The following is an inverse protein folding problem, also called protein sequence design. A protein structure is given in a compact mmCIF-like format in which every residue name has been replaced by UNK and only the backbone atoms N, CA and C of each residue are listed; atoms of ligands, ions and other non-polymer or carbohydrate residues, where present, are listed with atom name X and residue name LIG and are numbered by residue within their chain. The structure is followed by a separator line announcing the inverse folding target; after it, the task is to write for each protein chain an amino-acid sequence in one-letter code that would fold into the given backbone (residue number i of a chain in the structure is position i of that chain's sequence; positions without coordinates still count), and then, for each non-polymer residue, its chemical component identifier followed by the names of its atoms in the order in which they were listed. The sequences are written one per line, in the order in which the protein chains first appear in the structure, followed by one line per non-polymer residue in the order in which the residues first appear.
data_IF_293560292393
#
_entry.id   IF_293560292393
#
_cell.length_a   1.000
_cell.length_b   1.000
_cell.length_c   1.000
_cell.angle_alpha   90.00
_cell.angle_beta   90.00
_cell.angle_gamma   90.00
#
_symmetry.space_group_name_H-M   'P 1'
#
loop_
_entity.id
_entity.type
_entity.pdbx_description
1 polymer ?
#
# COMPACT_ATOMS: atom_id res chain seq x y z
N UNK A 1 -4.88 12.13 -19.10
CA UNK A 1 -6.40 11.96 -18.45
C UNK A 1 -6.18 11.74 -17.25
N UNK A 2 -6.66 12.10 -16.20
CA UNK A 2 -6.87 11.01 -15.07
C UNK A 2 -7.14 9.98 -15.14
N UNK A 3 -6.71 8.83 -14.70
CA UNK A 3 -6.98 7.70 -14.37
C UNK A 3 -8.53 7.05 -13.90
N UNK A 4 -8.78 6.62 -14.60
CA UNK A 4 -10.38 5.73 -14.22
C UNK A 4 -10.58 4.62 -13.83
N UNK A 5 -11.23 4.33 -12.60
CA UNK A 5 -11.10 2.48 -12.46
C UNK A 5 -11.21 1.81 -13.60
N UNK A 6 -9.91 0.53 -13.35
CA UNK A 6 -9.77 -0.22 -14.19
C UNK A 6 -8.89 0.31 -15.25
N UNK A 7 -9.10 1.18 -15.79
CA UNK A 7 -7.88 1.73 -16.51
C UNK A 7 -6.14 0.81 -16.51
N UNK A 8 -5.67 0.37 -17.11
CA UNK A 8 -4.25 -0.07 -17.22
C UNK A 8 -3.41 0.98 -18.03
N UNK A 9 -2.44 0.96 -16.92
CA UNK A 9 -1.38 1.88 -17.44
C UNK A 9 0.07 1.54 -17.90
N UNK A 10 0.89 1.81 -18.66
CA UNK A 10 2.19 1.25 -19.18
C UNK A 10 2.92 2.15 -18.02
N UNK A 11 3.66 1.63 -16.98
CA UNK A 11 4.54 3.08 -16.48
C UNK A 11 5.58 3.86 -17.14
N UNK A 12 5.36 4.56 -17.93
CA UNK A 12 6.25 5.30 -18.85
C UNK A 12 6.61 6.69 -17.83
N UNK A 13 6.95 6.28 -16.83
CA UNK A 13 8.03 7.77 -16.05
C UNK A 13 9.06 6.98 -15.66
N UNK A 14 9.69 7.89 -15.93
CA UNK A 14 11.37 7.80 -16.11
C UNK A 14 11.84 6.20 -16.67
N UNK A 15 12.51 5.58 -16.70
CA UNK A 15 13.64 4.82 -17.93
C UNK A 15 12.30 3.85 -17.75
N UNK A 16 11.40 3.27 -17.27
CA UNK A 16 10.64 2.06 -16.67
C UNK A 16 10.10 1.66 -18.01
N UNK A 17 10.22 0.21 -18.25
CA UNK A 17 9.90 -0.65 -19.22
C UNK A 17 9.38 -2.08 -18.54
N UNK A 18 8.05 -2.70 -19.00
CA UNK A 18 7.47 -3.92 -18.63
C UNK A 18 6.99 -3.72 -17.39
N UNK A 19 6.29 -2.45 -16.85
CA UNK A 19 5.83 -2.38 -15.61
C UNK A 19 4.10 -1.66 -16.28
N UNK A 20 3.40 -1.95 -15.36
CA UNK A 20 2.05 -1.37 -15.92
C UNK A 20 1.60 -1.59 -13.95
N UNK A 21 0.60 -0.32 -13.99
CA UNK A 21 -0.56 -0.51 -13.07
C UNK A 21 -1.93 -0.23 -13.47
N UNK A 22 -2.51 -0.48 -12.27
CA UNK A 22 -3.98 -0.32 -12.73
C UNK A 22 -4.37 0.40 -11.24
N UNK A 23 -5.86 1.20 -11.36
CA UNK A 23 -6.59 2.00 -10.37
C UNK A 23 -7.34 0.80 -10.44
N UNK A 24 -7.66 0.34 -8.82
CA UNK A 24 -8.46 -0.69 -8.44
C UNK A 24 -10.00 -0.81 -8.42
N UNK A 25 -10.06 0.87 -8.29
CA UNK A 25 -11.18 1.59 -7.85
C UNK A 25 -11.86 1.42 -5.83
N UNK A 26 -10.77 1.37 -5.26
CA UNK A 26 -10.59 1.19 -4.03
C UNK A 26 -11.30 2.42 -3.65
N UNK A 27 -12.18 1.74 -2.29
CA UNK A 27 -13.66 2.65 -1.18
C UNK A 27 -14.43 3.19 -3.20
N UNK A 28 -14.53 2.75 -4.04
CA UNK A 28 -14.58 3.64 -5.55
C UNK A 28 -15.04 5.26 -5.60
N UNK A 29 -13.27 4.89 -5.00
CA UNK A 29 -12.51 6.47 -5.40
C UNK A 29 -11.37 6.04 -6.57
N UNK A 30 -11.53 7.14 -7.82
CA UNK A 30 -10.55 7.02 -8.63
C UNK A 30 -9.21 7.85 -7.65
N UNK A 31 -8.17 7.66 -8.42
CA UNK A 31 -6.92 7.51 -8.08
C UNK A 31 -6.63 7.42 -6.80
N UNK A 32 -6.92 6.49 -5.76
CA UNK A 32 -6.84 6.29 -4.33
C UNK A 32 -6.16 4.46 -4.06
N UNK A 33 -6.08 3.88 -5.15
CA UNK A 33 -5.47 2.43 -4.40
C UNK A 33 -5.19 1.51 -6.21
N UNK A 34 -3.86 1.55 -5.99
CA UNK A 34 -3.33 1.04 -7.23
C UNK A 34 -2.45 -0.17 -7.08
N UNK A 35 -2.53 -1.08 -8.06
CA UNK A 35 -1.63 -2.39 -8.06
C UNK A 35 -1.01 -2.75 -8.96
N UNK A 36 0.22 -3.35 -9.08
CA UNK A 36 1.16 -2.93 -10.21
C UNK A 36 1.43 -4.38 -10.62
N UNK A 37 1.78 -4.72 -12.05
CA UNK A 37 2.15 -5.76 -12.86
C UNK A 37 3.27 -5.26 -13.93
N UNK A 38 4.57 -6.96 -13.72
CA UNK A 38 5.81 -6.82 -14.33
C UNK A 38 5.47 -7.70 -15.13
N UNK A 39 5.17 -7.60 -16.67
CA UNK A 39 5.62 -8.79 -17.67
C UNK A 39 6.79 -9.08 -17.82
N UNK A 40 7.63 -10.08 -17.14
CA UNK A 40 8.79 -10.43 -17.32
C UNK A 40 8.93 -12.09 -17.47
N UNK A 41 9.98 -12.92 -17.73
CA UNK A 41 9.85 -14.04 -17.37
C UNK A 41 9.11 -14.92 -16.35
N UNK A 42 8.95 -14.32 -15.94
CA UNK A 42 7.96 -15.01 -14.88
C UNK A 42 7.28 -13.61 -13.95
N UNK A 43 6.19 -13.91 -14.78
CA UNK A 43 5.22 -12.12 -14.56
C UNK A 43 4.43 -12.08 -13.19
N UNK A 44 5.11 -10.94 -12.50
CA UNK A 44 4.50 -10.79 -11.31
C UNK A 44 3.56 -9.52 -11.22
N UNK A 45 2.79 -9.44 -9.52
CA UNK A 45 1.87 -8.38 -9.46
C UNK A 45 2.23 -7.90 -8.24
N UNK A 46 2.47 -7.12 -7.80
CA UNK A 46 2.94 -5.89 -6.37
C UNK A 46 1.54 -5.59 -6.00
N UNK A 47 1.36 -6.12 -4.67
CA UNK A 47 0.00 -6.03 -4.58
C UNK A 47 -1.52 -6.18 -4.81
N UNK A 48 -2.84 -6.25 -4.02
CA UNK A 48 -3.95 -6.94 -4.87
C UNK A 48 -5.06 -6.13 -4.37
N UNK A 49 -4.77 -5.47 -3.78
CA UNK A 49 -6.10 -4.35 -3.49
C UNK A 49 -6.94 -5.05 -2.49
N UNK A 50 -8.63 -4.42 -2.02
CA UNK A 50 -9.01 -5.02 -0.80
C UNK A 50 -9.72 -5.88 -1.57
N UNK A 51 -9.56 -6.71 -2.53
CA UNK A 51 -9.88 -8.03 -3.05
C UNK A 51 -11.48 -8.00 -3.93
N UNK A 52 -12.48 -6.39 -3.24
CA UNK A 52 -13.76 -6.68 -3.83
C UNK A 52 -13.64 -6.48 -5.28
N UNK A 53 -12.58 -5.56 -5.92
CA UNK A 53 -12.46 -5.49 -7.51
C UNK A 53 -11.31 -6.13 -7.89
N UNK A 54 -11.49 -7.65 -7.57
CA UNK A 54 -9.84 -8.74 -8.18
C UNK A 54 -10.27 -8.95 -9.98
N UNK A 55 -11.16 -8.76 -10.23
CA UNK A 55 -11.83 -9.17 -11.73
C UNK A 55 -11.50 -7.99 -12.39
N UNK A 56 -10.85 -6.76 -12.10
CA UNK A 56 -10.31 -5.50 -12.81
C UNK A 56 -8.60 -6.13 -12.79
N UNK A 57 -8.09 -6.37 -11.80
CA UNK A 57 -6.75 -7.09 -12.24
C UNK A 57 -6.87 -8.22 -13.03
N UNK A 58 -7.80 -8.98 -12.86
CA UNK A 58 -7.35 -9.99 -14.03
C UNK A 58 -7.78 -9.61 -15.09
N UNK A 59 -8.12 -8.65 -15.70
CA UNK A 59 -8.81 -7.93 -16.57
C UNK A 59 -7.40 -7.49 -17.43
N UNK A 60 -6.74 -6.95 -16.52
CA UNK A 60 -5.53 -5.99 -16.34
C UNK A 60 -4.20 -7.02 -16.80
N UNK A 61 -4.16 -8.25 -16.37
CA UNK A 61 -3.76 -9.00 -16.31
C UNK A 61 -3.79 -9.95 -18.00
N UNK A 62 -4.77 -10.06 -18.28
CA UNK A 62 -5.23 -10.42 -19.72
C UNK A 62 -4.86 -9.25 -20.97
N UNK A 63 -5.16 -8.05 -20.55
CA UNK A 63 -4.53 -6.95 -21.23
C UNK A 63 -3.15 -7.04 -21.53
N UNK A 64 -2.53 -6.63 -20.32
CA UNK A 64 -1.07 -6.80 -20.45
C UNK A 64 -0.28 -8.44 -21.57
N UNK A 65 -1.23 -9.65 -21.69
CA UNK A 65 -0.92 -10.63 -21.55
C UNK A 65 -0.72 -12.01 -21.32
N UNK A 66 -0.62 -11.69 -19.83
CA UNK A 66 -0.41 -12.71 -18.59
C UNK A 66 -1.70 -13.64 -18.24
N UNK A 67 -2.08 -14.41 -19.65
CA UNK A 67 -2.70 -15.92 -18.99
C UNK A 67 -2.86 -16.43 -17.99
N UNK A 68 -3.64 -17.11 -17.10
CA UNK A 68 -4.10 -17.72 -15.84
C UNK A 68 -2.50 -18.82 -15.17
N UNK A 69 -2.27 -19.29 -16.90
CA UNK A 69 -1.35 -20.50 -16.21
C UNK A 69 0.10 -19.52 -16.45
N UNK A 70 -0.20 -18.65 -16.63
CA UNK A 70 1.43 -17.67 -16.89
C UNK A 70 2.00 -16.84 -15.37
N UNK A 71 0.65 -16.30 -14.68
CA UNK A 71 1.12 -15.63 -13.74
C UNK A 71 2.06 -16.66 -12.65
N UNK A 72 3.16 -16.14 -12.24
CA UNK A 72 3.98 -16.84 -11.46
C UNK A 72 4.35 -16.40 -9.95
N UNK A 73 4.37 -15.09 -9.76
CA UNK A 73 4.21 -14.23 -8.42
C UNK A 73 3.30 -13.24 -8.29
N UNK A 74 3.19 -13.22 -6.81
CA UNK A 74 2.16 -12.44 -6.27
C UNK A 74 2.86 -12.20 -5.25
N UNK A 75 3.19 -10.54 -4.77
CA UNK A 75 4.11 -10.16 -4.17
C UNK A 75 3.48 -9.18 -3.16
N UNK A 76 3.34 -9.38 -1.72
CA UNK A 76 2.46 -8.45 -1.69
C UNK A 76 3.51 -7.80 -0.43
N UNK A 77 3.66 -6.14 -0.49
CA UNK A 77 4.08 -5.45 0.37
C UNK A 77 3.90 -5.54 2.27
N UNK A 78 2.63 -6.17 2.45
CA UNK A 78 2.03 -6.17 3.60
C UNK A 78 0.97 -6.77 3.50
N UNK A 79 0.32 -7.36 5.19
CA UNK A 79 -0.91 -7.83 4.95
C UNK A 79 -2.19 -6.63 5.05
N UNK A 80 -1.91 -6.02 5.26
CA UNK A 80 -3.59 -5.31 5.29
C UNK A 80 -4.10 -5.67 4.30
N UNK A 81 -5.21 -5.29 4.34
CA UNK A 81 -6.30 -6.20 3.15
C UNK A 81 -6.64 -5.29 2.30
N UNK A 82 -6.33 -3.64 2.11
CA UNK A 82 -6.04 -3.28 0.91
C UNK A 82 -4.91 -3.32 -0.03
N UNK A 83 -4.02 -3.99 0.72
CA UNK A 83 -2.66 -4.67 0.27
C UNK A 83 -2.84 -5.90 -0.61
N UNK A 84 -3.31 -6.77 0.31
CA UNK A 84 -3.42 -8.67 0.02
C UNK A 84 -4.99 -9.35 0.31
N UNK A 85 -5.73 -8.55 0.32
CA UNK A 85 -7.01 -8.82 0.31
C UNK A 85 -7.48 -9.29 -0.63
N UNK A 86 -6.65 -8.92 -2.28
CA UNK A 86 -6.76 -9.70 -3.22
C UNK A 86 -6.09 -11.33 -3.71
N UNK A 87 -5.08 -11.40 -2.90
CA UNK A 87 -3.99 -12.13 -2.63
C UNK A 87 -5.01 -13.90 -3.25
N UNK A 88 -5.80 -14.34 -2.31
CA UNK A 88 -6.60 -15.47 -1.92
C UNK A 88 -6.77 -15.92 -3.09
N UNK A 89 -8.00 -14.88 -3.84
CA UNK A 89 -8.64 -14.97 -5.10
C UNK A 89 -7.45 -15.50 -6.38
N UNK A 90 -6.36 -14.17 -6.52
CA UNK A 90 -5.55 -14.73 -7.26
C UNK A 90 -5.11 -15.79 -7.52
N UNK A 91 -4.75 -16.14 -6.14
CA UNK A 91 -3.80 -17.64 -6.27
C UNK A 91 -4.86 -18.92 -6.61
N UNK A 92 -5.84 -18.69 -6.15
CA UNK A 92 -7.02 -19.44 -6.51
C UNK A 92 -7.10 -19.71 -8.30
N UNK A 93 -7.47 -18.69 -9.03
CA UNK A 93 -7.35 -18.08 -10.61
C UNK A 93 -6.35 -18.35 -11.07
N UNK A 94 -4.86 -18.22 -10.39
CA UNK A 94 -3.73 -18.23 -11.12
C UNK A 94 -2.82 -20.04 -10.34
N UNK A 95 -2.96 -21.23 -11.11
CA UNK A 95 -2.23 -21.94 -10.46
C UNK A 95 -0.82 -22.09 -10.08
N UNK A 96 -0.24 -21.14 -11.49
CA UNK A 96 1.24 -21.46 -11.09
C UNK A 96 2.02 -20.27 -10.26
N UNK A 97 1.39 -19.37 -9.49
CA UNK A 97 1.29 -18.28 -8.86
C UNK A 97 1.27 -18.36 -7.49
N UNK A 98 3.09 -18.41 -7.11
CA UNK A 98 3.10 -18.14 -5.22
C UNK A 98 3.13 -16.97 -5.24
N UNK A 99 2.12 -16.89 -3.85
CA UNK A 99 2.34 -15.92 -2.52
C UNK A 99 3.60 -15.43 -1.86
N UNK A 100 4.14 -14.38 -2.16
CA UNK A 100 5.73 -13.87 -1.38
C UNK A 100 5.02 -13.00 -0.50
N UNK A 101 4.68 -12.92 0.98
CA UNK A 101 4.77 -12.69 2.08
C UNK A 101 5.50 -12.03 2.77
N UNK A 102 6.00 -11.34 3.58
CA UNK A 102 6.94 -11.19 4.48
C UNK A 102 6.55 -12.18 5.78
N UNK A 103 7.79 -12.71 6.25
CA UNK A 103 7.38 -14.15 6.89
C UNK A 103 6.71 -14.06 8.25
N UNK A 104 7.07 -12.35 8.88
CA UNK A 104 5.65 -12.11 10.08
C UNK A 104 4.84 -11.96 9.94
N UNK A 105 4.03 -11.94 8.76
CA UNK A 105 2.37 -11.91 8.54
C UNK A 105 1.98 -13.31 7.72
N UNK A 106 2.81 -14.40 7.34
CA UNK A 106 2.36 -15.26 6.24
C UNK A 106 1.24 -16.07 7.14
N UNK A 107 1.57 -16.33 8.30
CA UNK A 107 -0.04 -17.15 9.02
C UNK A 107 -1.15 -16.98 8.71
N UNK A 108 -1.50 -15.36 8.21
CA UNK A 108 -3.22 -14.80 8.47
C UNK A 108 -3.05 -14.63 6.98
N UNK A 109 -2.33 -15.45 6.43
CA UNK A 109 -2.90 -15.39 4.72
C UNK A 109 -2.99 -16.83 4.54
N UNK A 110 -3.05 -17.97 5.60
CA UNK A 110 -3.08 -19.13 5.52
C UNK A 110 -4.58 -19.25 6.21
N UNK A 111 -4.89 -18.93 7.28
CA UNK A 111 -6.03 -18.33 8.25
C UNK A 111 -6.19 -16.77 8.85
N UNK A 112 -6.79 -16.29 7.43
CA UNK A 112 -7.29 -14.63 7.46
C UNK A 112 -8.44 -14.15 8.47
N UNK A 113 -8.42 -15.03 9.76
CA UNK A 113 -10.37 -14.93 10.41
C UNK A 113 -9.46 -14.08 11.52
N UNK A 114 -9.01 -13.77 11.91
CA UNK A 114 -7.77 -12.70 12.84
C UNK A 114 -7.52 -11.71 11.60
N UNK A 115 -7.17 -11.24 10.71
CA UNK A 115 -7.17 -10.23 10.04
C UNK A 115 -8.34 -9.79 9.49
N UNK A 116 -8.97 -10.41 9.45
CA UNK A 116 -10.63 -9.75 8.87
C UNK A 116 -11.25 -9.43 10.19
N UNK A 117 -10.97 -10.25 11.17
CA UNK A 117 -11.24 -9.21 12.41
C UNK A 117 -11.23 -7.88 12.91
N UNK A 118 -9.24 -7.47 12.59
CA UNK A 118 -8.96 -6.78 12.85
C UNK A 118 -9.17 -5.63 11.90
N UNK A 119 -8.98 -5.97 10.63
CA UNK A 119 -9.79 -4.85 9.40
C UNK A 119 -11.22 -4.15 9.67
N UNK A 120 -11.76 -5.42 10.10
CA UNK A 120 -13.56 -4.57 10.24
C UNK A 120 -13.27 -3.74 11.56
N UNK A 121 -12.89 -3.69 12.95
CA UNK A 121 -12.06 -3.02 13.66
C UNK A 121 -11.88 -1.84 13.34
N UNK A 122 -10.78 -1.48 12.66
CA UNK A 122 -9.96 -0.71 11.95
C UNK A 122 -10.79 0.23 10.64
N UNK A 123 -11.74 -0.24 9.93
CA UNK A 123 -11.68 0.41 8.91
C UNK A 123 -13.40 0.66 9.35
N UNK A 124 -14.25 -0.07 9.91
CA UNK A 124 -15.35 0.03 10.60
C UNK A 124 -16.32 0.17 9.35
N UNK A 125 -17.18 1.37 8.82
CA UNK A 125 -18.17 0.93 8.05
C UNK A 125 -17.23 0.67 6.75
N UNK A 126 -16.25 1.35 6.28
CA UNK A 126 -15.95 1.09 5.03
C UNK A 126 -15.30 -0.10 4.77
N UNK A 127 -15.74 -1.60 5.99
CA UNK A 127 -16.15 -2.63 5.16
C UNK A 127 -16.79 -3.14 4.10
N UNK A 128 -17.78 -1.96 3.86
CA UNK A 128 -18.81 -2.18 3.21
C UNK A 128 -18.09 -2.40 1.55
N UNK A 129 -16.94 -2.12 1.26
CA UNK A 129 -16.28 -2.25 0.18
C UNK A 129 -15.30 -3.12 -0.16
N UNK A 130 -15.42 -3.70 1.16
CA UNK A 130 -14.19 -5.04 1.05
C UNK A 130 -14.62 -6.48 0.85
N UNK A 131 -14.42 -7.12 0.19
CA UNK A 131 -14.68 -9.03 0.72
C UNK A 131 -14.07 -9.78 1.56
N UNK A 132 -14.19 -10.49 2.03
CA UNK A 132 -13.82 -12.04 2.82
C UNK A 132 -12.44 -12.41 2.03
N UNK A 133 -11.31 -12.17 2.81
CA UNK A 133 -10.39 -12.81 1.16
C UNK A 133 -9.95 -14.30 1.84
N UNK A 134 -9.51 -14.88 0.62
CA UNK A 134 -10.17 -16.26 0.41
C UNK A 134 -8.87 -16.79 0.90
N UNK A 135 -8.48 -18.10 1.72
CA UNK A 135 -7.29 -18.80 2.56
C UNK A 135 -6.46 -19.24 1.41
N UNK A 136 -5.14 -18.97 1.66
CA UNK A 136 -4.12 -19.31 0.64
C UNK A 136 -3.72 -20.86 1.16
N UNK A 137 -3.09 -21.77 0.62
CA UNK A 137 -2.54 -23.22 0.82
C UNK A 137 -1.32 -22.44 1.19
N UNK A 138 -0.88 -23.51 2.23
CA UNK A 138 0.61 -23.14 3.21
C UNK A 138 1.58 -23.12 2.36
N UNK A 139 0.95 -24.08 1.07
CA UNK A 139 2.74 -24.65 -0.28
C UNK A 139 3.06 -23.62 -1.19
N UNK A 140 1.61 -22.76 -1.07
CA UNK A 140 1.64 -21.21 -1.92
C UNK A 140 2.63 -20.50 -1.50
N UNK A 141 2.66 -20.07 -0.25
CA UNK A 141 3.03 -18.85 0.73
C UNK A 141 4.40 -19.27 0.37
N UNK A 142 5.26 -18.43 -0.07
CA UNK A 142 6.92 -18.22 0.03
C UNK A 142 7.04 -16.70 0.93
N UNK A 143 7.76 -17.24 2.54
CA UNK A 143 8.07 -15.72 3.04
C UNK A 143 9.35 -15.66 2.85
N UNK A 144 9.27 -14.52 2.62
CA UNK A 144 10.31 -13.08 2.38
C UNK A 144 10.96 -12.60 3.41
N UNK A 145 11.49 -12.02 3.60
CA UNK A 145 12.59 -10.92 4.68
C UNK A 145 13.91 -9.96 3.91
N UNK A 146 13.88 -8.80 4.85
CA UNK A 146 15.38 -8.11 4.43
C UNK A 146 16.06 -9.15 3.67
N UNK A 147 16.48 -7.86 2.19
CA UNK A 147 17.75 -9.13 1.76
C UNK A 147 17.24 -10.21 0.65
N UNK A 148 16.48 -10.14 0.56
CA UNK A 148 16.23 -11.45 -0.44
C UNK A 148 15.70 -10.63 -1.99
N UNK A 149 15.57 -11.91 -2.39
CA UNK A 149 15.39 -11.10 -3.99
C UNK A 149 14.38 -12.29 -4.69
N UNK A 150 13.29 -12.05 -4.96
CA UNK A 150 12.51 -12.25 -5.93
C UNK A 150 12.67 -12.41 -7.11
N UNK A 151 13.89 -13.48 -8.02
CA UNK A 151 14.21 -13.25 -9.35
C UNK A 151 13.01 -13.45 -10.57
N UNK A 152 12.72 -12.12 -11.18
CA UNK A 152 11.68 -12.51 -11.94
C UNK A 152 12.21 -12.68 -13.60
N UNK A 153 13.54 -12.52 -13.92
CA UNK A 153 14.16 -12.95 -15.26
C UNK A 153 15.00 -11.23 -15.27
N UNK A 154 14.55 -10.55 -16.14
CA UNK A 154 15.26 -9.18 -16.63
C UNK A 154 14.72 -8.48 -15.26
N UNK A 155 13.58 -8.56 -14.48
CA UNK A 155 13.42 -7.47 -13.10
C UNK A 155 13.57 -8.32 -12.17
N UNK A 156 14.00 -7.42 -10.87
CA UNK A 156 14.18 -7.96 -9.57
C UNK A 156 12.83 -7.78 -8.63
N UNK A 157 12.47 -8.42 -7.60
CA UNK A 157 11.93 -7.65 -6.18
C UNK A 157 13.40 -7.78 -5.37
N UNK A 158 13.72 -6.86 -5.03
CA UNK A 158 14.86 -6.93 -3.75
C UNK A 158 14.13 -6.12 -2.93
N UNK A 159 14.10 -6.86 -1.29
CA UNK A 159 13.05 -7.03 -0.29
C UNK A 159 13.78 -6.23 0.89
N UNK A 160 13.38 -5.15 1.14
CA UNK A 160 14.20 -4.60 2.24
C UNK A 160 12.82 -4.23 3.28
N UNK A 161 13.41 -4.65 4.65
CA UNK A 161 12.06 -4.27 5.37
C UNK A 161 12.38 -2.66 6.08
N UNK A 162 11.14 -2.44 5.94
CA UNK A 162 10.52 -0.64 6.14
C UNK A 162 8.89 -1.02 7.33
N UNK A 163 9.64 -1.12 8.59
CA UNK A 163 8.25 -1.48 9.96
C UNK A 163 7.61 -0.93 10.64
N UNK A 164 7.93 0.73 10.08
CA UNK A 164 6.76 1.42 10.66
C UNK A 164 5.80 1.85 10.37
N UNK A 165 5.11 1.59 9.01
CA UNK A 165 3.71 1.52 9.40
C UNK A 165 2.91 0.15 9.71
N UNK A 166 3.58 -0.54 9.53
CA UNK A 166 3.01 -1.64 10.24
C UNK A 166 4.79 -3.10 10.74
N UNK A 167 4.58 -3.81 11.50
CA UNK A 167 5.86 -4.17 11.80
C UNK A 167 6.11 -5.66 10.92
N UNK A 168 4.74 -6.40 9.81
CA UNK A 168 5.60 -7.16 8.52
C UNK A 168 5.22 -6.02 7.47
N UNK A 169 5.64 -5.01 7.07
CA UNK A 169 5.69 -4.45 5.90
C UNK A 169 7.11 -4.45 5.43
N UNK A 170 7.39 -4.89 3.99
CA UNK A 170 8.31 -3.95 3.16
C UNK A 170 7.98 -3.45 1.83
N UNK A 171 9.21 -2.95 1.39
CA UNK A 171 9.41 -2.38 0.11
C UNK A 171 9.79 -3.37 -0.91
N UNK A 172 9.59 -3.25 -2.18
CA UNK A 172 10.15 -3.78 -2.96
C UNK A 172 10.85 -2.79 -3.82
N UNK A 173 12.55 -2.86 -4.27
CA UNK A 173 13.29 -2.16 -5.06
C UNK A 173 13.63 -2.96 -6.60
N UNK A 174 13.07 -2.51 -7.94
CA UNK A 174 13.28 -2.98 -9.51
C UNK A 174 14.48 -2.35 -9.66
N UNK A 175 15.74 -3.10 -9.65
CA UNK A 175 16.97 -2.28 -9.88
C UNK A 175 16.85 -2.02 -11.67
N UNK A 176 16.05 -3.08 -12.49
CA UNK A 176 15.77 -2.91 -13.84
C UNK A 176 15.02 -1.36 -14.28
N UNK A 177 14.01 -1.08 -13.68
CA UNK A 177 13.43 0.16 -13.66
C UNK A 177 14.03 1.32 -12.59
N UNK A 178 14.82 1.20 -11.44
CA UNK A 178 14.98 2.47 -10.98
C UNK A 178 14.01 2.48 -9.90
N UNK A 179 13.12 1.55 -9.76
CA UNK A 179 12.00 1.94 -9.00
C UNK A 179 11.90 1.50 -7.74
N UNK A 180 11.09 2.09 -6.64
CA UNK A 180 10.53 1.37 -5.43
C UNK A 180 9.39 1.17 -5.27
N UNK A 181 8.67 0.03 -5.10
CA UNK A 181 7.14 -0.21 -4.64
C UNK A 181 7.37 0.04 -3.08
N UNK A 182 6.79 1.46 -2.88
CA UNK A 182 7.27 2.34 -1.54
C UNK A 182 5.82 1.52 -0.33
N UNK A 183 5.42 0.75 -0.20
CA UNK A 183 4.00 0.11 0.39
C UNK A 183 3.43 1.72 0.62
N UNK A 184 3.59 1.60 1.95
CA UNK A 184 3.13 2.79 2.73
C UNK A 184 4.20 3.23 3.64
N UNK A 185 5.31 3.20 3.25
CA UNK A 185 6.61 3.67 3.86
C UNK A 185 6.89 5.33 2.86
N UNK A 186 6.32 5.99 2.01
CA UNK A 186 6.26 6.78 1.61
C UNK A 186 5.12 8.17 1.43
N UNK A 187 3.96 7.42 2.08
CA UNK A 187 2.55 8.14 2.29
C UNK A 187 1.87 7.84 1.03
N UNK A 188 0.41 8.59 0.95
CA UNK A 188 -0.50 8.44 0.04
C UNK A 188 -0.06 9.46 -0.89
N UNK A 189 0.25 9.50 -1.97
CA UNK A 189 0.50 10.13 -3.20
C UNK A 189 -0.97 10.63 -3.25
N UNK A 190 -0.79 11.97 -4.52
CA UNK A 190 -1.99 12.97 -4.93
C UNK A 190 -1.96 13.58 -6.14
N UNK A 191 -2.45 13.00 -6.98
CA UNK A 191 -1.56 13.36 -8.52
C UNK A 191 -2.55 14.48 -8.68
N UNK A 192 -3.71 15.07 -8.59
CA UNK A 192 -4.31 16.03 -8.77
C UNK A 192 -3.88 16.96 -7.99
N UNK A 193 -3.46 17.01 -7.23
CA UNK A 193 -2.92 18.21 -6.23
C UNK A 193 -1.30 18.18 -6.01
N UNK A 194 -0.70 17.30 -6.23
CA UNK A 194 0.82 17.06 -6.40
C UNK A 194 1.23 17.29 -5.00
N UNK A 195 0.72 16.46 -4.32
CA UNK A 195 0.87 16.64 -2.73
C UNK A 195 0.90 14.89 -2.14
N UNK A 196 1.71 14.88 -0.87
CA UNK A 196 1.91 13.79 -0.56
C UNK A 196 1.14 13.49 0.70
N UNK A 197 0.21 12.49 1.33
CA UNK A 197 -0.70 12.86 2.77
C UNK A 197 0.06 11.31 3.53
N UNK A 198 -0.41 11.41 4.80
CA UNK A 198 -0.04 10.81 5.87
C UNK A 198 -0.54 9.34 5.90
N UNK A 199 0.68 8.31 6.42
CA UNK A 199 -0.11 7.09 6.34
C UNK A 199 0.12 6.35 7.77
N UNK A 200 -0.67 6.90 8.64
CA UNK A 200 -0.49 6.28 10.01
C UNK A 200 -1.95 5.55 10.38
N UNK A 201 -2.99 4.75 9.83
CA UNK A 201 -4.13 4.13 10.55
C UNK A 201 -3.90 2.79 11.17
N UNK A 202 -2.79 2.24 11.44
CA UNK A 202 -2.79 1.11 11.82
C UNK A 202 -2.80 1.08 13.43
N UNK A 203 -2.78 0.06 14.19
CA UNK A 203 -2.74 0.14 16.03
C UNK A 203 -1.20 -0.17 16.27
N UNK A 204 -0.71 -0.75 14.98
CA UNK A 204 1.08 -0.91 15.76
C UNK A 204 1.80 -0.09 14.58
N UNK A 205 1.36 1.19 13.96
CA UNK A 205 1.97 2.90 13.57
C UNK A 205 3.09 2.98 14.71
N UNK A 206 4.45 3.54 14.14
CA UNK A 206 5.36 3.85 15.06
C UNK A 206 6.30 4.89 13.89
N UNK A 207 5.97 6.41 14.39
CA UNK A 207 6.59 7.56 13.72
C UNK A 207 7.69 7.32 14.00
N UNK A 208 9.01 7.04 14.89
CA UNK A 208 10.36 7.04 14.89
C UNK A 208 10.38 5.38 13.90
N UNK A 209 10.03 4.68 13.81
CA UNK A 209 10.39 3.59 12.87
C UNK A 209 10.09 4.42 11.18
N UNK A 210 9.21 5.01 11.04
CA UNK A 210 8.60 5.32 9.69
C UNK A 210 9.68 6.44 9.75
N UNK A 211 10.55 6.93 10.19
CA UNK A 211 11.28 7.55 9.58
C UNK A 211 12.80 7.58 9.89
N UNK A 212 12.84 6.08 10.22
CA UNK A 212 13.84 4.90 10.01
C UNK A 212 13.76 4.46 8.75
N UNK A 213 12.37 3.73 8.22
CA UNK A 213 11.90 3.65 7.27
C UNK A 213 12.67 4.80 5.91
N UNK A 214 11.50 6.26 5.90
CA UNK A 214 12.35 7.24 4.96
C UNK A 214 14.18 7.23 4.95
N UNK A 215 14.57 7.03 5.80
CA UNK A 215 16.16 6.77 5.71
C UNK A 215 16.13 5.64 4.89
N UNK A 216 15.88 4.50 4.88
CA UNK A 216 16.18 3.03 3.95
C UNK A 216 15.97 3.44 2.55
N UNK A 217 14.41 4.57 2.75
CA UNK A 217 14.09 4.60 1.23
C UNK A 217 15.35 5.83 0.27
N UNK A 218 15.51 6.59 1.24
CA UNK A 218 16.36 7.32 0.74
C UNK A 218 18.00 6.76 0.20
N UNK A 219 18.24 5.83 1.00
CA UNK A 219 19.60 4.92 0.52
C UNK A 219 19.40 4.22 -0.68
N UNK A 220 18.17 3.73 -1.00
CA UNK A 220 17.94 3.23 -2.30
C UNK A 220 17.70 4.06 -3.29
N UNK A 221 18.24 5.32 -3.64
CA UNK A 221 17.81 6.61 -4.28
C UNK A 221 17.42 6.35 -5.62
N UNK A 222 16.04 5.80 -5.83
CA UNK A 222 15.15 5.53 -7.11
C UNK A 222 14.86 6.46 -8.13
N UNK A 223 15.05 6.84 -9.29
CA UNK A 223 14.29 7.46 -9.96
C UNK A 223 12.81 7.62 -10.44
N UNK A 224 12.18 6.62 -9.76
CA UNK A 224 10.54 6.06 -9.54
C UNK A 224 10.16 5.87 -8.52
N UNK A 225 9.32 6.55 -7.23
CA UNK A 225 8.15 5.92 -6.57
C UNK A 225 7.17 5.03 -7.09
N UNK A 226 6.94 4.03 -6.79
CA UNK A 226 5.54 3.48 -7.15
C UNK A 226 4.75 3.19 -5.81
N UNK A 227 3.79 4.15 -6.11
CA UNK A 227 2.98 4.03 -4.82
C UNK A 227 1.63 2.90 -4.71
N UNK A 228 1.51 2.54 -3.80
CA UNK A 228 -0.03 1.64 -3.62
C UNK A 228 -1.19 2.79 -3.54
N UNK A 229 -1.27 3.71 -2.62
CA UNK A 229 -2.05 4.73 -2.64
C UNK A 229 -2.00 5.80 -3.37
N UNK A 230 -1.20 6.22 -4.77
CA UNK A 230 -1.50 5.47 -6.00
C UNK A 230 -0.43 5.80 -7.06
N UNK A 231 -0.31 5.12 -8.15
CA UNK A 231 0.58 5.62 -9.22
C UNK A 231 1.80 6.04 -9.27
N UNK A 232 2.86 5.71 -10.12
CA UNK A 232 4.24 6.23 -10.56
C UNK A 232 4.32 7.86 -10.27
N UNK A 233 5.31 8.12 -9.30
CA UNK A 233 5.84 9.15 -9.38
C UNK A 233 7.16 9.55 -9.62
N UNK A 234 7.60 10.38 -10.88
CA UNK A 234 9.02 10.49 -10.89
C UNK A 234 9.65 11.13 -10.16
N UNK A 235 11.09 11.31 -9.63
CA UNK A 235 11.23 11.42 -8.64
C UNK A 235 12.70 12.08 -8.60
N UNK A 236 13.78 11.15 -9.19
CA UNK A 236 14.98 11.35 -9.92
C UNK A 236 15.88 11.73 -8.70
N UNK A 237 16.70 13.03 -9.24
CA UNK A 237 17.41 14.13 -7.97
C UNK A 237 16.86 14.40 -6.99
N UNK A 238 15.62 13.96 -6.88
CA UNK A 238 14.72 14.91 -5.68
C UNK A 238 14.08 13.96 -4.79
N UNK A 239 14.41 12.36 -5.13
CA UNK A 239 13.70 11.53 -4.35
C UNK A 239 13.84 11.78 -2.86
N UNK A 240 14.86 11.96 -2.42
CA UNK A 240 15.67 12.21 -0.97
C UNK A 240 14.72 13.68 -0.36
N UNK A 241 14.34 14.59 -1.33
CA UNK A 241 13.37 15.74 -1.01
C UNK A 241 12.27 15.61 -1.07
N UNK A 242 11.47 14.35 -1.79
CA UNK A 242 9.98 14.02 -1.89
C UNK A 242 9.98 13.23 -0.40
N UNK A 243 11.33 12.35 0.05
CA UNK A 243 10.72 11.44 1.40
C UNK A 243 11.33 12.24 2.36
N UNK A 244 11.65 13.59 2.35
CA UNK A 244 11.93 14.67 3.54
C UNK A 244 10.10 15.62 3.28
N UNK A 245 9.67 15.53 2.53
CA UNK A 245 8.33 16.31 2.42
C UNK A 245 7.57 15.01 2.82
N UNK A 246 7.60 13.85 3.19
CA UNK A 246 6.18 12.93 3.58
C UNK A 246 6.94 13.24 5.20
N UNK A 247 8.07 12.54 5.51
CA UNK A 247 8.46 12.38 6.69
C UNK A 247 8.36 14.10 7.80
N UNK A 248 8.21 15.16 7.19
CA UNK A 248 7.70 16.52 7.38
C UNK A 248 5.78 16.43 8.00
N UNK A 249 5.40 16.08 6.14
CA UNK A 249 3.76 16.04 6.81
C UNK A 249 3.46 14.59 8.12
N UNK A 250 4.35 13.66 8.06
CA UNK A 250 3.82 12.91 9.24
C UNK A 250 4.19 13.28 10.47
N UNK A 251 5.25 13.89 10.76
CA UNK A 251 5.69 14.38 11.82
C UNK A 251 4.50 15.44 12.02
N UNK A 252 4.31 16.30 11.43
CA UNK A 252 3.50 17.62 11.80
C UNK A 252 2.19 16.68 11.55
N UNK A 253 1.53 16.02 11.20
CA UNK A 253 0.10 15.40 11.52
C UNK A 253 0.10 14.47 12.98
N UNK A 254 1.32 13.88 13.21
CA UNK A 254 1.13 13.30 14.80
C UNK A 254 1.39 14.47 15.61
N UNK A 255 2.02 15.59 15.09
CA UNK A 255 1.90 16.80 16.40
C UNK A 255 0.42 17.71 17.07
N UNK A 256 -0.21 17.26 15.19
CA UNK A 256 -1.50 17.90 15.12
C UNK A 256 -2.68 17.08 16.06
N UNK A 257 -2.56 15.94 16.10
CA UNK A 257 -3.36 14.99 16.42
C UNK A 257 -2.99 14.97 18.06
N UNK A 258 -1.52 15.23 18.59
CA UNK A 258 -1.13 15.26 20.21
C UNK A 258 -1.69 16.68 20.56
N UNK A 259 -1.16 17.84 19.86
CA UNK A 259 -2.18 18.84 20.49
C UNK A 259 -3.68 19.03 20.44
N UNK A 260 -4.35 18.36 19.62
CA UNK A 260 -5.84 17.83 19.46
C UNK A 260 -6.70 17.14 20.85
N UNK A 261 -5.64 16.33 21.25
CA UNK A 261 -5.81 15.35 22.76
C UNK A 261 -5.59 16.19 23.42
N UNK A 262 -4.87 17.28 23.53
CA UNK A 262 -4.63 17.87 24.52
C UNK A 262 -5.75 18.72 24.99
N UNK A 263 -6.25 19.01 23.81
CA UNK A 263 -7.77 20.08 23.97
C UNK A 263 -8.76 19.55 24.17
N UNK A 264 -9.23 18.13 23.87
CA UNK A 264 -10.69 18.40 23.38
C UNK A 264 -10.31 16.91 24.37
N UNK A 265 -12.11 16.54 24.87
CA UNK A 265 -12.17 15.80 26.08
C UNK A 265 -12.22 14.28 26.20
N UNK A 266 -12.18 13.48 25.14
CA UNK A 266 -11.55 12.44 24.38
C UNK A 266 -10.88 11.88 23.09
N UNK A 267 -10.83 10.70 23.08
CA UNK A 267 -10.40 10.14 21.65
C UNK A 267 -11.26 10.37 20.38
N UNK A 268 -12.65 10.05 20.87
CA UNK A 268 -13.38 10.35 19.34
C UNK A 268 -13.90 11.52 19.51
N UNK A 269 -13.33 12.28 20.38
CA UNK A 269 -14.14 14.02 19.78
C UNK A 269 -12.49 14.80 19.39
N UNK A 270 -11.08 13.99 19.21
CA UNK A 270 -10.48 14.10 18.50
C UNK A 270 -10.21 13.56 16.83
N UNK A 271 -11.13 12.08 17.06
CA UNK A 271 -11.02 11.21 16.29
C UNK A 271 -12.28 11.92 14.75
N UNK A 272 -13.22 12.45 15.55
CA UNK A 272 -14.28 13.78 14.97
C UNK A 272 -13.72 14.89 14.59
N UNK A 273 -13.17 15.21 14.98
CA UNK A 273 -12.48 16.89 15.15
C UNK A 273 -11.51 16.54 13.12
N UNK A 274 -10.46 15.61 13.29
CA UNK A 274 -9.98 15.52 12.08
C UNK A 274 -10.96 14.56 10.73
N UNK A 275 -11.80 13.89 11.33
CA UNK A 275 -12.81 13.18 10.22
C UNK A 275 -13.95 14.55 9.56
N UNK A 276 -14.42 15.64 10.35
CA UNK A 276 -14.88 16.78 10.42
C UNK A 276 -14.25 18.18 9.28
N UNK A 277 -12.86 17.83 9.41
CA UNK A 277 -11.76 19.49 9.24
C UNK A 277 -11.35 18.96 8.11
N UNK A 278 -11.23 17.47 7.12
CA UNK A 278 -10.45 17.10 6.29
C UNK A 278 -10.84 17.76 5.08
N UNK A 279 -9.36 18.33 4.62
CA UNK A 279 -9.48 19.01 3.23
C UNK A 279 -9.12 18.18 2.27
N UNK A 280 -9.10 17.18 2.58
CA UNK A 280 -9.59 15.87 1.13
C UNK A 280 -10.63 15.82 -0.09
N UNK A 281 -12.24 16.47 1.06
CA UNK A 281 -13.28 16.32 0.05
C UNK A 281 -13.33 16.59 -0.83
N UNK A 282 -12.82 17.59 -1.52
CA UNK A 282 -12.72 18.04 -3.25
C UNK A 282 -12.14 17.15 -4.04
N UNK A 283 -10.90 16.31 -3.37
CA UNK A 283 -10.14 14.94 -4.00
C UNK A 283 -10.85 13.32 -4.09
N UNK A 284 -11.24 12.84 -2.73
CA UNK A 284 -11.76 11.95 -2.05
C UNK A 284 -13.21 11.74 -2.21
N UNK A 285 -13.78 12.40 -2.14
CA UNK A 285 -15.49 12.84 -1.98
C UNK A 285 -15.22 12.90 -0.02
N UNK A 286 -16.37 13.41 0.50
CA UNK A 286 -16.96 13.41 1.66
C UNK A 286 -16.82 12.30 3.09
N UNK A 287 -16.84 11.07 2.18
CA UNK A 287 -16.77 10.09 2.99
C UNK A 287 -15.95 9.83 3.31
N UNK A 288 -15.08 9.11 1.70
CA UNK A 288 -13.69 8.90 2.10
C UNK A 288 -12.54 9.71 2.98
N UNK A 289 -12.91 11.39 2.33
CA UNK A 289 -11.56 11.96 3.25
C UNK A 289 -12.00 11.71 4.90
N UNK A 290 -13.06 12.07 5.33
CA UNK A 290 -13.55 11.86 6.72
C UNK A 290 -13.06 10.21 7.12
N UNK A 291 -13.20 9.36 6.78
CA UNK A 291 -12.94 8.12 7.37
C UNK A 291 -11.55 7.79 7.15
N UNK A 292 -10.96 8.25 6.05
CA UNK A 292 -9.44 8.47 5.81
C UNK A 292 -8.87 9.31 7.11
N UNK A 293 -9.36 10.58 7.43
CA UNK A 293 -8.58 11.32 8.74
C UNK A 293 -8.95 10.52 9.72
N UNK A 294 -10.52 10.09 10.00
CA UNK A 294 -10.32 9.43 10.98
C UNK A 294 -9.71 8.24 11.26
N UNK A 295 -9.02 7.69 9.93
CA UNK A 295 -8.27 5.83 10.53
C UNK A 295 -7.47 6.80 11.22
N UNK A 296 -6.47 7.74 10.14
CA UNK A 296 -5.07 8.34 10.59
C UNK A 296 -4.87 8.65 11.98
N UNK A 297 -5.86 9.38 12.61
CA UNK A 297 -5.96 9.92 13.34
C UNK A 297 -5.92 9.00 14.50
N UNK A 298 -6.69 7.52 14.71
CA UNK A 298 -6.63 6.46 15.64
C UNK A 298 -5.65 5.85 15.50
N UNK A 299 -4.74 5.57 14.49
CA UNK A 299 -3.40 4.97 14.87
C UNK A 299 -2.30 5.49 15.68
N UNK A 300 -2.32 7.08 14.94
CA UNK A 300 -1.45 8.34 16.31
C UNK A 300 -1.88 7.83 17.83
N UNK A 301 -3.12 7.91 17.93
CA UNK A 301 -3.83 8.29 19.39
C UNK A 301 -2.99 6.76 19.93
N UNK A 302 -3.36 5.46 19.30
CA UNK A 302 -2.94 4.27 19.57
C UNK A 302 -1.25 4.33 19.62
N UNK A 303 -0.51 4.88 18.83
CA UNK A 303 1.36 4.95 19.06
C UNK A 303 1.26 6.13 20.29
N UNK A 304 0.44 7.36 20.82
CA UNK A 304 0.63 8.09 21.50
C UNK A 304 0.57 7.14 23.01
N UNK A 305 -0.69 6.54 23.23
CA UNK A 305 -0.49 5.48 24.30
C UNK A 305 0.50 4.58 24.93
N UNK A 306 1.17 4.24 23.94
CA UNK A 306 2.27 3.30 23.92
C UNK A 306 3.32 4.06 24.80
N UNK A 307 3.55 5.15 24.27
CA UNK A 307 4.83 6.18 25.00
C UNK A 307 4.51 6.49 26.06
N UNK A 308 3.33 6.63 26.69
CA UNK A 308 2.79 7.09 28.36
C UNK A 308 3.62 6.09 29.02
#
# INVERSE_FOLDING_TARGET
MAMEVGDVREVTTGDCSDLYYLDTGMYGTNEYGAVYIIDDERPAVVDTGIGSNYDLLRQALDEVGIGEDDLEVIAVTHIHLDHAGGAGFLAADYPNADVYVPAIGADHLVDPSRLVAGTKQAVGDQWEYYVEPEPIPEERIVEIGDGDVVDLGTHDLRVHEAPGHAPHQVVFEDPANDAVFTADAAGIWVPETEEIRETSPPSQFDLEACLEDVETLKDLDPDVFCYPHFGPREVGDDAAAALDEYATVLEAWVEAVAEKRAELEDDAAVIGHFAETSEMTDVWGEEKAAAEAAMNARGVLGYLDRRE
#
